data_IF_256150327860
#
_entry.id   IF_256150327860
#
_cell.length_a   1.000
_cell.length_b   1.000
_cell.length_c   1.000
_cell.angle_alpha   90.00
_cell.angle_beta   90.00
_cell.angle_gamma   90.00
#
_symmetry.space_group_name_H-M   'P 1'
#
loop_
_entity.id
_entity.type
_entity.pdbx_description
1 polymer ?
#
# COMPACT_ATOMS: atom_id res chain seq x y z
N UNK A 1 -13.99 -18.25 -2.94
CA UNK A 1 -13.77 -17.17 -1.41
C UNK A 1 -14.63 -16.18 -0.93
N UNK A 2 -15.16 -16.55 -0.11
CA UNK A 2 -16.26 -15.72 0.84
C UNK A 2 -15.65 -14.44 0.93
N UNK A 3 -16.59 -13.53 1.72
CA UNK A 3 -16.07 -12.46 1.85
C UNK A 3 -15.24 -12.81 3.28
N UNK A 4 -15.96 -13.63 4.84
CA UNK A 4 -15.04 -13.80 5.21
C UNK A 4 -13.57 -14.38 5.30
N UNK A 5 -13.71 -15.37 4.46
CA UNK A 5 -12.10 -15.87 4.52
C UNK A 5 -11.43 -14.99 3.61
N UNK A 6 -11.68 -14.13 2.80
CA UNK A 6 -11.36 -13.18 2.20
C UNK A 6 -10.44 -12.03 3.25
N UNK A 7 -11.40 -11.76 4.34
CA UNK A 7 -10.60 -10.71 5.15
C UNK A 7 -9.89 -11.24 6.17
N UNK A 8 -9.98 -12.31 6.69
CA UNK A 8 -8.97 -13.32 8.02
C UNK A 8 -8.47 -14.36 7.25
N UNK A 9 -8.61 -14.52 5.82
CA UNK A 9 -6.99 -15.32 5.40
C UNK A 9 -6.21 -14.39 4.72
N UNK A 10 -5.90 -13.46 4.66
CA UNK A 10 -4.86 -12.39 3.56
C UNK A 10 -3.58 -12.25 4.81
N UNK A 11 -2.56 -12.72 4.15
CA UNK A 11 -1.39 -12.39 5.28
C UNK A 11 -0.26 -11.45 4.55
N UNK A 12 0.83 -11.05 4.98
CA UNK A 12 1.69 -10.32 4.55
C UNK A 12 2.84 -11.02 4.15
N UNK A 13 3.00 -11.85 2.63
CA UNK A 13 3.75 -12.34 2.02
C UNK A 13 5.48 -11.79 1.81
N UNK A 14 6.39 -12.69 2.09
CA UNK A 14 7.60 -12.05 1.96
C UNK A 14 8.32 -13.43 1.27
N UNK A 15 8.22 -14.11 0.47
CA UNK A 15 8.96 -15.17 -0.12
C UNK A 15 7.70 -15.11 -1.61
N UNK A 16 8.40 -15.20 -2.43
CA UNK A 16 7.66 -15.11 -4.19
C UNK A 16 8.49 -16.21 -4.43
N UNK A 17 7.42 -16.55 -5.51
CA UNK A 17 7.93 -17.50 -7.10
C UNK A 17 8.62 -16.48 -7.79
N UNK A 18 9.52 -17.48 -8.38
CA UNK A 18 10.24 -16.62 -9.63
C UNK A 18 9.37 -16.30 -10.63
N UNK A 19 8.04 -15.99 -10.43
CA UNK A 19 6.80 -15.86 -11.56
C UNK A 19 6.73 -14.21 -11.86
N UNK A 20 6.48 -13.69 -12.82
CA UNK A 20 5.91 -12.36 -12.71
C UNK A 20 4.41 -12.01 -13.23
N UNK A 21 3.74 -11.19 -12.19
CA UNK A 21 2.49 -10.61 -12.34
C UNK A 21 1.78 -9.88 -13.42
N UNK A 22 1.43 -10.02 -14.20
CA UNK A 22 1.14 -9.58 -15.35
C UNK A 22 0.55 -8.24 -15.35
N UNK A 23 0.82 -6.98 -16.17
CA UNK A 23 0.03 -6.00 -16.22
C UNK A 23 -0.90 -5.51 -15.85
N UNK A 24 -1.54 -6.30 -16.76
CA UNK A 24 -3.38 -6.85 -17.10
C UNK A 24 -3.78 -7.01 -15.91
N UNK A 25 -3.83 -8.00 -15.06
CA UNK A 25 -3.09 -8.53 -14.02
C UNK A 25 -3.36 -7.57 -13.02
N UNK A 26 -2.72 -7.09 -12.85
CA UNK A 26 -2.14 -5.88 -11.94
C UNK A 26 -3.40 -4.49 -11.79
N UNK A 27 -3.99 -3.95 -13.36
CA UNK A 27 -4.73 -3.13 -13.52
C UNK A 27 -5.90 -3.48 -13.47
N UNK A 28 -6.58 -5.33 -13.54
CA UNK A 28 -7.88 -5.57 -12.94
C UNK A 28 -7.50 -5.14 -11.27
N UNK A 29 -6.80 -5.93 -10.51
CA UNK A 29 -6.17 -5.19 -9.43
C UNK A 29 -6.35 -4.23 -8.59
N UNK A 30 -5.90 -2.88 -9.05
CA UNK A 30 -5.94 -1.88 -9.15
C UNK A 30 -7.55 -1.08 -9.62
N UNK A 31 -8.21 -1.34 -10.65
CA UNK A 31 -9.76 -1.05 -10.92
C UNK A 31 -10.84 -1.10 -9.46
N UNK A 32 -10.40 -2.88 -9.00
CA UNK A 32 -11.01 -3.37 -7.83
C UNK A 32 -10.53 -2.44 -6.35
N UNK A 33 -9.51 -1.91 -6.13
CA UNK A 33 -8.98 -1.04 -5.23
C UNK A 33 -9.81 0.38 -5.59
N UNK A 34 -9.73 0.98 -6.59
CA UNK A 34 -10.42 2.30 -6.62
C UNK A 34 -11.64 2.26 -6.04
N UNK A 35 -12.08 1.17 -5.75
CA UNK A 35 -13.88 0.83 -4.29
C UNK A 35 -13.34 1.35 -2.96
N UNK A 36 -11.90 1.57 -2.77
CA UNK A 36 -11.61 2.32 -1.15
C UNK A 36 -12.57 3.48 -1.27
N UNK A 37 -13.23 3.82 -0.09
CA UNK A 37 -13.93 4.71 -0.08
C UNK A 37 -12.69 5.76 0.59
N UNK A 38 -13.19 7.07 0.44
CA UNK A 38 -12.02 8.42 0.24
C UNK A 38 -13.18 9.51 1.35
N UNK A 39 -12.43 10.29 1.39
CA UNK A 39 -12.82 11.88 1.83
C UNK A 39 -13.57 12.13 0.92
N UNK A 40 -15.02 12.46 0.98
CA UNK A 40 -15.93 13.28 -0.16
C UNK A 40 -15.77 12.71 -1.94
N UNK A 41 -15.11 10.95 -1.45
CA UNK A 41 -14.86 10.31 -2.83
C UNK A 41 -13.66 11.14 -3.71
N UNK A 42 -12.64 11.89 -2.86
CA UNK A 42 -11.57 12.44 -3.71
C UNK A 42 -10.83 11.44 -4.38
N UNK A 43 -10.97 10.35 -3.95
CA UNK A 43 -9.99 9.04 -4.47
C UNK A 43 -8.42 9.82 -4.71
N UNK A 44 -7.58 9.94 -3.96
CA UNK A 44 -6.84 10.55 -3.93
C UNK A 44 -5.41 9.54 -3.89
N UNK A 45 -5.87 8.45 -3.84
CA UNK A 45 -4.61 7.45 -3.65
C UNK A 45 -4.01 7.48 -4.80
N UNK A 46 -2.78 7.29 -5.48
CA UNK A 46 -2.11 6.77 -6.74
C UNK A 46 -1.05 5.50 -6.43
N UNK A 47 -1.37 4.96 -7.72
CA UNK A 47 -0.46 3.76 -7.70
C UNK A 47 0.77 3.42 -8.41
N UNK A 48 2.10 3.75 -8.28
CA UNK A 48 3.11 3.82 -8.88
C UNK A 48 3.42 2.04 -9.47
N UNK A 49 3.24 2.03 -10.15
CA UNK A 49 3.71 0.13 -10.27
C UNK A 49 5.04 0.14 -10.82
N UNK A 50 5.92 -0.67 -10.11
CA UNK A 50 7.65 -1.11 -10.58
C UNK A 50 7.70 -2.36 -10.88
N UNK A 51 8.12 -2.90 -12.30
CA UNK A 51 8.17 -4.31 -12.69
C UNK A 51 9.42 -4.35 -13.24
N UNK A 52 10.53 -3.69 -13.65
CA UNK A 52 11.54 -3.73 -14.06
C UNK A 52 12.41 -3.70 -13.00
N UNK A 53 13.28 -4.60 -13.29
CA UNK A 53 13.95 -5.64 -11.87
C UNK A 53 14.78 -4.36 -11.58
N UNK A 54 15.45 -4.01 -12.49
CA UNK A 54 16.80 -3.25 -12.21
C UNK A 54 16.43 -1.51 -11.13
N UNK A 55 15.16 -1.37 -11.31
CA UNK A 55 14.59 -0.22 -10.76
C UNK A 55 14.25 -0.45 -9.10
N UNK A 56 13.79 -2.13 -9.31
CA UNK A 56 13.56 -3.11 -7.64
C UNK A 56 14.30 -3.08 -7.39
N UNK A 57 15.94 -3.23 -7.67
CA UNK A 57 17.14 -3.65 -6.76
C UNK A 57 17.41 -2.35 -6.52
N UNK A 58 17.56 -1.11 -7.28
CA UNK A 58 17.60 0.51 -7.01
C UNK A 58 17.00 1.07 -5.56
N UNK A 59 15.73 0.41 -5.88
CA UNK A 59 15.18 1.13 -4.46
C UNK A 59 15.07 0.06 -2.82
N UNK A 60 15.42 -1.07 -3.46
CA UNK A 60 15.71 -2.10 -2.44
C UNK A 60 17.38 -1.74 -1.90
N UNK A 61 18.20 -1.11 -1.90
CA UNK A 61 19.23 -0.90 -1.93
C UNK A 61 19.48 0.27 -1.71
N UNK A 62 18.92 1.22 -1.97
CA UNK A 62 18.97 2.73 -1.21
C UNK A 62 17.80 3.90 -1.01
N UNK A 63 16.70 2.73 -0.76
CA UNK A 63 15.41 3.32 -0.18
C UNK A 63 14.99 2.82 0.87
N UNK A 64 15.58 2.13 1.75
CA UNK A 64 14.89 1.19 3.04
C UNK A 64 15.76 1.47 3.80
N UNK A 65 16.37 2.64 4.34
CA UNK A 65 17.25 3.22 5.56
C UNK A 65 18.29 1.52 5.87
N UNK A 66 18.77 0.95 5.32
CA UNK A 66 19.61 -0.36 5.39
C UNK A 66 18.99 -1.33 5.88
N UNK A 67 17.44 -1.24 5.93
CA UNK A 67 16.53 -2.63 6.73
C UNK A 67 16.45 -4.01 5.47
N UNK A 68 17.57 -4.76 6.09
CA UNK A 68 17.82 -6.19 5.78
C UNK A 68 16.71 -6.99 5.24
N UNK A 69 15.71 -6.85 6.08
CA UNK A 69 14.35 -7.50 5.83
C UNK A 69 13.68 -7.59 4.91
N UNK A 70 13.70 -5.25 4.33
CA UNK A 70 12.79 -5.01 3.71
C UNK A 70 13.78 -5.56 2.42
N UNK A 71 14.48 -5.35 2.15
CA UNK A 71 15.77 -5.03 1.17
C UNK A 71 15.68 -6.87 0.60
N UNK A 72 15.78 -7.56 1.35
CA UNK A 72 15.76 -9.06 0.87
C UNK A 72 14.08 -9.21 0.12
N UNK A 73 13.13 -8.84 1.15
CA UNK A 73 11.36 -8.79 0.63
C UNK A 73 11.18 -8.21 -0.77
N UNK A 74 12.35 -6.91 -1.00
CA UNK A 74 11.90 -6.09 -2.46
C UNK A 74 12.08 -6.94 -3.26
N UNK A 75 13.58 -7.78 -3.33
CA UNK A 75 14.20 -8.29 -4.46
C UNK A 75 13.57 -9.45 -4.31
N UNK A 76 12.64 -10.06 -3.59
CA UNK A 76 12.25 -11.37 -3.89
C UNK A 76 11.22 -11.57 -5.12
N UNK A 77 10.31 -9.85 -4.62
CA UNK A 77 9.09 -9.83 -5.37
C UNK A 77 8.82 -9.26 -7.03
N UNK A 78 7.94 -10.13 -7.42
CA UNK A 78 7.53 -9.71 -8.98
C UNK A 78 7.55 -8.31 -9.14
N UNK A 79 6.93 -7.18 -8.35
CA UNK A 79 6.74 -5.61 -8.70
C UNK A 79 6.56 -5.64 -7.40
N UNK A 80 6.65 -4.28 -7.21
CA UNK A 80 6.37 -3.18 -6.27
C UNK A 80 4.75 -1.76 -6.53
N UNK A 81 4.27 -1.72 -5.75
CA UNK A 81 3.22 -0.50 -6.06
C UNK A 81 3.65 0.52 -5.10
N UNK A 82 4.62 1.78 -5.27
CA UNK A 82 4.59 2.93 -4.50
C UNK A 82 3.40 3.74 -4.51
N UNK A 83 3.24 3.27 -3.21
CA UNK A 83 1.51 4.18 -2.53
C UNK A 83 2.18 5.47 -2.43
N UNK A 84 1.35 6.32 -3.55
CA UNK A 84 1.15 7.83 -2.85
C UNK A 84 -0.14 8.27 -2.48
N UNK A 85 -0.22 9.97 -2.45
CA UNK A 85 -1.43 10.30 -2.32
C UNK A 85 -1.34 11.99 -2.80
N UNK A 86 -2.79 11.96 -3.47
CA UNK A 86 -2.25 14.17 -3.53
C UNK A 86 -2.57 14.71 -2.15
N UNK A 87 -1.68 16.08 -2.13
CA UNK A 87 -1.90 16.33 -1.38
C UNK A 87 -3.13 17.60 -1.28
N UNK A 88 -3.34 18.42 -0.08
CA UNK A 88 -4.20 19.55 -0.33
C UNK A 88 -5.81 18.89 -0.30
N UNK A 89 -6.23 18.01 -0.86
CA UNK A 89 -7.54 17.86 -1.15
C UNK A 89 -8.41 16.86 0.08
N UNK A 90 -7.77 15.96 0.65
CA UNK A 90 -8.65 15.46 1.53
C UNK A 90 -8.53 15.97 2.82
N UNK A 91 -9.74 15.94 3.88
CA UNK A 91 -9.51 16.81 4.76
C UNK A 91 -10.54 18.13 4.70
N UNK A 92 -10.51 18.35 3.53
CA UNK A 92 -10.96 19.81 3.37
C UNK A 92 -12.58 19.55 2.54
N UNK A 93 -13.16 20.69 3.60
CA UNK A 93 -14.65 21.15 2.70
C UNK A 93 -14.95 21.41 1.82
N UNK A 94 -13.97 22.41 0.81
CA UNK A 94 -13.95 23.13 -0.06
C UNK A 94 -13.13 22.40 -1.41
N UNK A 95 -12.26 21.48 -0.91
CA UNK A 95 -11.23 21.15 -1.77
C UNK A 95 -10.34 21.44 -1.72
N UNK A 96 -10.29 22.95 -1.37
CA UNK A 96 -8.88 23.73 -1.13
C UNK A 96 -8.63 24.28 0.24
N UNK A 97 -7.16 23.63 0.49
CA UNK A 97 -6.76 24.38 1.83
C UNK A 97 -6.38 25.75 1.61
N UNK A 98 -6.90 27.04 1.67
CA UNK A 98 -5.95 28.02 2.03
C UNK A 98 -5.16 27.56 2.77
N UNK A 99 -3.79 28.22 2.71
CA UNK A 99 -2.24 27.74 3.80
C UNK A 99 -2.90 28.82 5.20
N UNK A 100 -3.40 28.04 5.71
CA UNK A 100 -3.17 28.41 7.31
C UNK A 100 -2.59 26.95 8.41
N UNK A 101 -2.61 26.98 8.98
CA UNK A 101 -2.30 26.42 10.13
C UNK A 101 -3.05 24.99 10.18
N UNK A 102 -3.73 24.62 8.69
CA UNK A 102 -4.80 23.19 8.71
C UNK A 102 -4.00 21.80 7.92
N UNK A 103 -2.88 22.38 7.05
CA UNK A 103 -2.17 21.47 6.51
C UNK A 103 -2.01 20.09 7.18
N UNK A 104 -1.76 20.57 8.40
CA UNK A 104 -1.44 19.39 9.25
C UNK A 104 -2.65 17.94 9.63
N UNK A 105 -3.87 18.48 9.31
CA UNK A 105 -5.34 17.82 9.48
C UNK A 105 -5.51 17.15 8.26
N UNK A 106 -5.81 18.09 6.87
CA UNK A 106 -5.00 17.29 5.41
C UNK A 106 -4.66 16.38 4.84
N UNK A 107 -3.17 16.53 5.92
CA UNK A 107 -2.27 14.93 5.67
C UNK A 107 -2.62 14.03 6.30
N UNK A 108 -3.38 14.40 7.67
CA UNK A 108 -3.47 13.11 8.28
C UNK A 108 -4.99 12.50 7.72
N UNK A 109 -5.72 13.22 7.02
CA UNK A 109 -6.87 12.73 6.57
C UNK A 109 -6.16 11.44 5.17
N UNK A 110 -5.41 12.68 3.98
CA UNK A 110 -5.00 11.66 3.42
C UNK A 110 -4.51 10.83 3.57
N UNK A 111 -3.09 10.43 4.15
CA UNK A 111 -2.44 9.49 5.33
C UNK A 111 -4.09 7.93 5.12
N UNK A 112 -4.85 8.91 5.92
CA UNK A 112 -5.98 7.69 6.79
C UNK A 112 -6.73 7.35 4.89
N UNK A 113 -7.09 8.46 3.99
CA UNK A 113 -7.24 7.80 2.84
C UNK A 113 -6.34 6.50 2.24
N UNK A 114 -5.34 6.68 2.24
CA UNK A 114 -4.27 6.09 1.53
C UNK A 114 -4.07 4.73 2.04
N UNK A 115 -4.33 4.37 3.57
CA UNK A 115 -4.40 4.07 4.25
C UNK A 115 -5.46 2.50 4.27
N UNK A 116 -6.75 3.40 3.70
CA UNK A 116 -7.86 2.81 3.16
C UNK A 116 -7.67 2.07 1.85
N UNK A 117 -7.39 2.90 0.62
CA UNK A 117 -6.98 2.53 0.06
C UNK A 117 -5.68 1.10 -0.51
N UNK A 118 -4.63 1.36 0.76
CA UNK A 118 -3.78 0.07 0.63
C UNK A 118 -4.49 -1.39 1.05
N UNK A 119 -4.98 -1.31 2.30
CA UNK A 119 -6.09 -2.28 2.69
C UNK A 119 -6.89 -2.83 1.56
N UNK A 120 -7.41 -2.15 0.56
CA UNK A 120 -8.51 -2.70 -0.51
C UNK A 120 -7.61 -2.98 -1.47
N UNK A 121 -6.00 -2.29 -1.95
CA UNK A 121 -5.36 -3.11 -2.49
C UNK A 121 -4.69 -4.81 -2.74
N UNK A 122 -4.57 -4.43 -0.80
CA UNK A 122 -3.99 -6.09 -0.44
C UNK A 122 -5.22 -7.20 -0.87
N UNK A 123 -6.73 -6.49 -0.36
CA UNK A 123 -7.89 -7.94 -0.58
C UNK A 123 -8.00 -7.69 -1.99
N UNK A 124 -7.89 -7.09 -2.99
CA UNK A 124 -8.06 -7.10 -4.29
C UNK A 124 -7.31 -8.15 -5.15
N UNK A 125 -5.74 -7.59 -4.52
CA UNK A 125 -4.56 -8.60 -5.11
C UNK A 125 -4.10 -10.01 -4.40
N UNK A 126 -5.29 -10.48 -2.99
CA UNK A 126 -5.50 -11.98 -2.02
C UNK A 126 -6.26 -12.39 -3.04
N UNK A 127 -7.74 -11.51 -3.56
CA UNK A 127 -8.62 -12.17 -4.21
C UNK A 127 -8.57 -13.09 -5.41
N UNK A 128 -7.59 -11.93 -6.38
CA UNK A 128 -7.09 -12.36 -7.68
C UNK A 128 -5.81 -13.22 -7.33
N UNK A 129 -5.46 -14.23 -5.71
CA UNK A 129 -3.97 -14.98 -6.15
C UNK A 129 -2.92 -14.33 -5.98
N UNK A 130 -2.73 -13.32 -5.98
CA UNK A 130 -1.43 -12.27 -5.96
C UNK A 130 -1.54 -12.01 -4.37
N UNK A 131 -0.35 -12.31 -4.04
CA UNK A 131 0.17 -12.31 -2.56
C UNK A 131 0.85 -10.74 -2.70
N UNK A 132 0.71 -9.77 -1.43
CA UNK A 132 1.29 -8.93 -0.88
C UNK A 132 1.57 -8.90 0.58
N UNK A 133 3.17 -7.45 0.93
CA UNK A 133 3.40 -7.28 1.82
C UNK A 133 3.72 -5.46 1.92
N UNK A 134 2.60 -4.91 3.13
CA UNK A 134 3.23 -3.63 3.04
C UNK A 134 4.30 -3.27 3.99
N UNK A 135 5.24 -2.58 3.22
CA UNK A 135 6.61 -1.79 3.82
C UNK A 135 6.84 -0.89 3.93
N UNK A 136 7.16 0.02 5.69
CA UNK A 136 6.90 1.25 6.02
C UNK A 136 8.31 1.86 6.37
N UNK A 137 9.32 0.98 6.51
CA UNK A 137 10.57 1.58 6.93
C UNK A 137 11.20 1.41 5.34
N UNK A 138 11.63 2.96 5.49
CA UNK A 138 11.36 3.55 3.55
C UNK A 138 12.05 4.68 4.13
N UNK A 139 12.34 5.42 2.79
CA UNK A 139 12.79 6.86 2.49
C UNK A 139 12.27 7.77 1.42
N UNK A 140 10.72 7.97 1.94
CA UNK A 140 10.11 8.72 1.07
C UNK A 140 10.32 9.29 -0.34
N UNK A 141 11.35 10.13 0.49
CA UNK A 141 11.88 11.76 -0.20
C UNK A 141 12.65 10.69 -1.49
N UNK A 142 13.64 9.56 -1.16
CA UNK A 142 14.53 9.11 -2.28
C UNK A 142 13.20 8.44 -2.92
N UNK A 143 12.69 7.54 -2.77
CA UNK A 143 12.18 7.10 -3.53
C UNK A 143 11.14 8.01 -4.18
N UNK A 144 10.26 8.98 -4.20
CA UNK A 144 9.79 10.05 -4.66
C UNK A 144 10.83 10.40 -5.86
N UNK A 145 12.14 11.23 -5.77
CA UNK A 145 13.12 11.33 -6.46
C UNK A 145 13.22 10.37 -7.76
N UNK A 146 13.39 9.37 -7.46
CA UNK A 146 13.39 8.27 -8.66
C UNK A 146 12.21 7.55 -9.29
N UNK A 147 11.36 7.77 -8.62
CA UNK A 147 10.03 7.67 -9.62
C UNK A 147 9.49 9.02 -10.36
N UNK A 148 10.23 10.25 -10.19
CA UNK A 148 10.06 11.56 -10.33
C UNK A 148 8.30 11.84 -9.87
N UNK A 149 8.20 11.73 -9.20
CA UNK A 149 6.62 11.94 -8.21
C UNK A 149 6.44 13.15 -8.71
N UNK A 150 5.00 13.51 -8.71
CA UNK A 150 4.58 14.62 -9.06
C UNK A 150 4.51 15.63 -7.97
N UNK A 151 4.91 17.03 -7.59
CA UNK A 151 5.29 17.09 -6.25
C UNK A 151 4.15 17.69 -5.26
N UNK A 152 2.95 17.34 -6.14
CA UNK A 152 1.66 17.75 -5.51
C UNK A 152 1.22 16.30 -4.72
N UNK A 153 2.16 15.30 -4.58
CA UNK A 153 2.10 13.89 -4.46
C UNK A 153 2.92 13.60 -2.94
N UNK A 154 3.30 12.55 -2.32
CA UNK A 154 3.68 12.06 -0.99
C UNK A 154 3.78 10.64 -1.26
N UNK A 155 4.72 9.83 -1.21
CA UNK A 155 4.80 8.93 -0.97
C UNK A 155 4.40 8.23 0.56
N UNK A 156 3.40 6.64 1.01
CA UNK A 156 3.13 6.49 1.96
C UNK A 156 3.47 5.25 2.15
N UNK A 157 3.55 4.30 1.34
CA UNK A 157 4.43 3.13 1.45
C UNK A 157 4.85 2.24 0.47
N UNK A 158 5.44 1.22 -0.01
CA UNK A 158 5.95 0.51 -1.11
C UNK A 158 4.59 -1.13 -0.14
N UNK A 159 3.84 -1.53 -1.29
CA UNK A 159 3.07 -2.87 -1.38
C UNK A 159 4.15 -3.63 -2.59
N UNK A 160 4.83 -4.31 -1.74
CA UNK A 160 5.34 -5.46 -2.80
C UNK A 160 4.49 -6.90 -3.09
N UNK A 161 4.20 -7.32 -4.60
CA UNK A 161 3.38 -8.16 -5.13
C UNK A 161 4.31 -9.35 -5.83
N UNK A 162 3.32 -10.82 -5.50
CA UNK A 162 3.73 -11.80 -6.28
C UNK A 162 3.09 -12.45 -6.02
N UNK A 163 3.61 -13.82 -6.76
CA UNK A 163 3.11 -15.13 -5.91
C UNK A 163 3.64 -15.59 -4.97
N UNK A 164 2.54 -15.91 -4.01
CA UNK A 164 3.15 -16.61 -2.32
C UNK A 164 3.92 -18.10 -2.92
N UNK A 165 5.73 -18.50 -2.45
CA UNK A 165 6.38 -19.33 -2.76
C UNK A 165 6.59 -19.96 -1.30
N UNK A 166 5.62 -21.32 -1.26
CA UNK A 166 5.55 -22.37 -0.15
C UNK A 166 4.00 -21.89 0.79
N UNK A 167 4.12 -22.50 1.79
CA UNK A 167 2.84 -22.89 2.26
C UNK A 167 2.48 -21.29 3.23
N UNK A 168 1.17 -21.33 2.77
CA UNK A 168 0.16 -20.05 3.52
C UNK A 168 0.51 -19.95 5.06
N UNK A 169 1.28 -18.93 5.25
CA UNK A 169 0.81 -19.49 6.90
C UNK A 169 -0.36 -18.92 7.58
N UNK A 170 -0.42 -19.37 9.29
CA UNK A 170 -1.61 -19.12 9.83
C UNK A 170 -1.60 -17.99 10.19
N UNK A 171 -3.05 -17.07 10.60
CA UNK A 171 -2.67 -16.14 11.34
C UNK A 171 -2.04 -15.44 12.24
N UNK A 172 -1.10 -14.39 12.59
CA UNK A 172 -0.83 -14.49 14.06
C UNK A 172 -1.88 -14.41 15.18
N UNK A 173 -1.89 -14.57 16.26
CA UNK A 173 -2.84 -14.07 17.40
C UNK A 173 -3.00 -12.81 17.63
N UNK A 174 -4.50 -12.16 17.34
CA UNK A 174 -5.42 -11.57 17.55
C UNK A 174 -5.36 -10.88 19.22
N UNK A 175 -5.50 -9.97 19.80
CA UNK A 175 -5.52 -9.39 20.58
C UNK A 175 -7.31 -9.52 21.10
N UNK A 176 -7.32 -9.90 22.36
CA UNK A 176 -8.88 -10.36 22.65
C UNK A 176 -9.31 -9.01 22.52
N UNK A 177 -10.88 -9.21 22.55
CA UNK A 177 -12.20 -8.61 21.55
C UNK A 177 -12.19 -6.92 22.92
N UNK A 178 -12.43 -7.68 24.22
CA UNK A 178 -11.77 -6.67 25.18
C UNK A 178 -10.79 -5.50 25.54
N UNK A 179 -9.74 -5.93 24.70
CA UNK A 179 -8.50 -4.89 24.13
C UNK A 179 -8.90 -3.94 23.49
N UNK A 180 -9.86 -4.19 22.50
CA UNK A 180 -10.11 -3.00 21.32
C UNK A 180 -11.50 -2.56 21.18
N UNK A 181 -12.19 -2.91 21.63
CA UNK A 181 -13.56 -2.80 21.99
C UNK A 181 -13.73 -1.82 23.27
N UNK A 182 -14.83 -0.97 23.38
CA UNK A 182 -15.28 -0.48 24.20
C UNK A 182 -16.64 0.25 23.76
N UNK A 183 -17.72 0.62 24.50
CA UNK A 183 -19.30 0.62 24.53
C UNK A 183 -19.07 1.85 25.62
N UNK A 184 -19.40 2.74 25.05
CA UNK A 184 -19.80 4.43 25.85
C UNK A 184 -21.35 4.42 25.54
N UNK A 185 -22.00 4.28 26.92
CA UNK A 185 -23.17 4.60 27.20
C UNK A 185 -23.17 5.95 27.62
#
# INVERSE_FOLDING_TARGET
MDAIELLTNRRSVRKYKDEPVSRELMTEIIRLSQFAPSWSNYQIARYNIIDNRERIEDIADNCVQGFVYNMKTIKRASGMVVLSYVTGESGSLTGKVEKSSEETVSDNWACFDAGIACLQLCLAAYAKGVATCILGVINNEAIAQRINLPKNEKVTAIIVYGYEDGEHHDAPKRKDIDEVLRFID
#
